data_IF_082172255225
#
_entry.id   IF_082172255225
#
_cell.length_a   1.000
_cell.length_b   1.000
_cell.length_c   1.000
_cell.angle_alpha   90.00
_cell.angle_beta   90.00
_cell.angle_gamma   90.00
#
_symmetry.space_group_name_H-M   'P 1'
#
loop_
_entity.id
_entity.type
_entity.pdbx_description
1 polymer ?
#
# COMPACT_ATOMS: atom_id res chain seq x y z
N UNK A 1 10.57 -7.55 -21.52
CA UNK A 1 10.51 -6.98 -20.18
C UNK A 1 9.14 -6.37 -19.51
N UNK A 2 8.33 -5.67 -18.84
CA UNK A 2 8.33 -4.82 -18.71
C UNK A 2 8.37 -4.09 -17.31
N UNK A 3 8.75 -2.89 -17.53
CA UNK A 3 9.13 -2.08 -16.85
C UNK A 3 8.03 -1.67 -15.47
N UNK A 4 8.99 -2.23 -14.41
CA UNK A 4 7.89 -1.88 -13.01
C UNK A 4 6.67 -1.25 -12.92
N UNK A 5 7.04 0.54 -13.42
CA UNK A 5 6.24 1.08 -12.94
C UNK A 5 5.29 1.13 -14.28
N UNK A 6 5.34 0.16 -15.36
CA UNK A 6 4.42 -0.18 -15.87
C UNK A 6 3.26 -0.87 -16.17
N UNK A 7 3.40 -1.63 -15.10
CA UNK A 7 2.55 -2.91 -14.36
C UNK A 7 1.28 -1.69 -13.57
N UNK A 8 0.13 -2.28 -13.99
CA UNK A 8 -1.15 -1.80 -13.45
C UNK A 8 -0.81 -1.83 -11.93
N UNK A 9 -0.59 -2.37 -10.97
CA UNK A 9 -0.76 -2.44 -9.72
C UNK A 9 0.10 -1.35 -9.09
N UNK A 10 1.55 -1.45 -9.85
CA UNK A 10 2.13 -0.05 -9.68
C UNK A 10 1.52 1.25 -9.56
N UNK A 11 0.49 1.07 -10.34
CA UNK A 11 0.06 2.86 -10.52
C UNK A 11 -0.82 3.18 -9.71
N UNK A 12 -1.85 1.79 -9.25
CA UNK A 12 -2.45 1.91 -8.52
C UNK A 12 -2.10 2.06 -6.69
N UNK A 13 -0.70 1.28 -6.70
CA UNK A 13 -0.14 1.68 -5.07
C UNK A 13 0.81 3.23 -5.16
N UNK A 14 0.95 3.71 -6.39
CA UNK A 14 0.94 5.14 -6.82
C UNK A 14 0.16 5.94 -6.34
N UNK A 15 -0.98 6.01 -7.21
CA UNK A 15 -2.08 6.82 -6.42
C UNK A 15 -2.31 6.51 -5.05
N UNK A 16 -2.43 5.46 -4.57
CA UNK A 16 -2.30 5.27 -3.06
C UNK A 16 -1.70 6.01 -2.00
N UNK A 17 -0.22 5.67 -2.78
CA UNK A 17 0.87 6.85 -1.62
C UNK A 17 0.80 7.89 -1.57
N UNK A 18 -0.01 8.47 -3.05
CA UNK A 18 -0.17 10.10 -3.27
C UNK A 18 -1.24 10.55 -2.20
N UNK A 19 -2.17 9.40 -2.27
CA UNK A 19 -3.35 9.77 -0.85
C UNK A 19 -2.95 9.94 0.39
N UNK A 20 -2.09 8.87 0.71
CA UNK A 20 -1.38 8.50 2.07
C UNK A 20 -0.87 9.92 2.72
N UNK A 21 -0.02 10.76 1.36
CA UNK A 21 0.57 12.17 1.47
C UNK A 21 -0.15 13.31 2.10
N UNK A 22 -1.04 13.32 1.41
CA UNK A 22 -2.38 14.45 1.11
C UNK A 22 -2.83 14.02 2.93
N UNK A 23 -3.15 13.04 3.14
CA UNK A 23 -4.54 12.92 4.20
C UNK A 23 -3.17 12.85 5.56
N UNK A 24 -2.13 12.43 4.96
CA UNK A 24 -0.89 12.48 6.60
C UNK A 24 -0.44 13.97 6.97
N UNK A 25 -0.70 14.78 6.08
CA UNK A 25 -0.49 16.41 6.03
C UNK A 25 -0.96 16.88 7.00
N UNK A 26 -2.25 16.83 7.03
CA UNK A 26 -3.32 17.18 7.87
C UNK A 26 -3.95 16.83 8.95
N UNK A 27 -2.79 15.82 9.43
CA UNK A 27 -2.94 14.91 10.92
C UNK A 27 -2.05 16.19 12.01
N UNK A 28 -2.69 15.67 13.47
CA UNK A 28 -2.35 16.67 14.44
C UNK A 28 -0.94 16.37 14.26
N UNK A 29 -0.19 17.39 15.02
CA UNK A 29 1.22 17.38 15.45
C UNK A 29 1.32 15.83 16.34
N UNK A 30 0.33 15.49 17.22
CA UNK A 30 0.75 14.35 18.32
C UNK A 30 1.03 13.00 17.06
N UNK A 31 0.19 12.64 16.03
CA UNK A 31 0.35 11.89 15.11
C UNK A 31 1.11 12.08 14.29
N UNK A 32 1.31 13.49 13.47
CA UNK A 32 2.36 13.73 12.09
C UNK A 32 3.54 12.94 12.23
N UNK A 33 3.87 12.99 13.12
CA UNK A 33 5.55 12.40 13.51
C UNK A 33 5.64 10.95 14.24
N UNK A 34 4.38 10.18 14.21
CA UNK A 34 4.27 9.04 14.67
C UNK A 34 3.64 8.41 13.39
N UNK A 35 2.77 7.86 13.63
CA UNK A 35 1.81 7.15 12.95
C UNK A 35 1.69 7.82 11.31
N UNK A 36 1.59 9.08 11.23
CA UNK A 36 1.58 9.85 9.65
C UNK A 36 2.82 9.35 9.04
N UNK A 37 4.20 9.32 9.87
CA UNK A 37 5.28 8.88 9.04
C UNK A 37 5.57 7.22 9.00
N UNK A 38 5.48 6.71 9.65
CA UNK A 38 4.58 5.11 9.76
C UNK A 38 4.01 4.25 8.52
N UNK A 39 2.68 5.52 7.76
CA UNK A 39 2.22 5.33 7.08
C UNK A 39 3.01 5.36 5.96
N UNK A 40 3.64 6.89 6.12
CA UNK A 40 4.07 7.24 4.39
C UNK A 40 5.25 5.98 4.29
N UNK A 41 5.91 5.74 5.12
CA UNK A 41 7.11 4.55 5.09
C UNK A 41 6.64 3.57 4.28
N UNK A 42 5.40 2.84 5.20
CA UNK A 42 5.15 1.85 4.87
C UNK A 42 4.62 1.59 3.26
N UNK A 43 4.04 2.89 2.79
CA UNK A 43 3.69 2.94 1.89
C UNK A 43 4.63 2.56 0.64
N UNK A 44 5.77 3.30 0.90
CA UNK A 44 7.17 3.61 -0.23
C UNK A 44 7.19 2.02 -0.20
N UNK A 45 7.32 1.25 1.61
CA UNK A 45 8.10 -0.10 0.99
C UNK A 45 6.91 -1.41 0.16
N UNK A 46 6.03 -0.67 -0.43
CA UNK A 46 5.04 -1.23 -1.29
C UNK A 46 5.71 -1.60 -2.54
N UNK A 47 6.06 0.12 -2.90
CA UNK A 47 6.69 0.13 -4.26
C UNK A 47 8.22 -0.92 -4.03
N UNK A 48 8.94 -0.85 -3.65
CA UNK A 48 10.32 -1.61 -3.25
C UNK A 48 9.63 -3.03 -3.35
N UNK A 49 8.76 -3.69 -2.81
CA UNK A 49 9.03 -5.29 -3.23
C UNK A 49 7.95 -5.41 -4.57
N UNK A 50 7.36 -4.26 -5.34
CA UNK A 50 6.73 -4.51 -6.31
C UNK A 50 8.24 -4.87 -7.19
N UNK A 51 9.16 -3.86 -7.43
CA UNK A 51 10.34 -3.22 -8.19
C UNK A 51 11.11 -5.10 -7.96
N UNK A 52 10.94 -5.51 -6.64
CA UNK A 52 12.08 -6.85 -6.55
C UNK A 52 10.97 -7.72 -6.89
N UNK A 53 9.73 -7.83 -7.00
CA UNK A 53 9.16 -8.79 -7.45
C UNK A 53 9.48 -8.88 -9.21
N UNK A 54 9.23 -7.96 -9.39
CA UNK A 54 9.21 -7.57 -11.06
C UNK A 54 10.26 -7.99 -12.11
N UNK A 55 11.49 -7.68 -11.19
CA UNK A 55 12.86 -7.87 -11.25
C UNK A 55 13.90 -9.32 -11.50
N UNK A 56 13.17 -9.92 -9.58
CA UNK A 56 13.87 -11.22 -9.73
C UNK A 56 12.82 -12.36 -10.52
N UNK A 57 13.97 -13.72 -10.81
CA UNK A 57 13.06 -14.63 -11.20
C UNK A 57 12.21 -15.38 -10.02
N UNK A 58 12.47 -15.70 -8.98
CA UNK A 58 11.71 -16.20 -7.83
C UNK A 58 10.38 -14.42 -7.02
N UNK A 59 10.07 -14.72 -7.75
CA UNK A 59 9.05 -13.62 -7.17
C UNK A 59 8.12 -14.10 -6.03
N UNK A 60 8.16 -15.20 -5.61
CA UNK A 60 7.24 -15.42 -4.52
C UNK A 60 7.72 -14.89 -3.04
N UNK A 61 8.88 -14.61 -2.60
CA UNK A 61 9.00 -13.98 -1.72
C UNK A 61 8.72 -12.52 -1.27
N UNK A 62 9.34 -11.49 -2.62
CA UNK A 62 8.82 -10.34 -2.61
C UNK A 62 7.08 -9.88 -2.89
N UNK A 63 6.37 -10.76 -3.74
CA UNK A 63 4.87 -10.77 -3.28
C UNK A 63 4.34 -11.33 -2.02
N UNK A 64 5.20 -12.33 -0.90
CA UNK A 64 4.81 -12.26 -0.10
C UNK A 64 5.20 -11.35 1.17
N UNK A 65 6.12 -10.62 1.20
CA UNK A 65 6.81 -9.65 1.80
C UNK A 65 5.45 -8.21 1.50
N UNK A 66 5.30 -8.37 0.03
CA UNK A 66 4.16 -7.45 0.02
C UNK A 66 3.09 -7.13 0.08
N UNK A 67 2.42 -8.36 0.47
CA UNK A 67 0.95 -8.73 1.47
C UNK A 67 1.40 -8.64 3.13
N UNK A 68 2.69 -9.15 3.25
CA UNK A 68 2.53 -8.65 4.84
C UNK A 68 2.70 -6.90 5.09
N UNK A 69 3.40 -6.18 4.43
CA UNK A 69 3.63 -4.47 4.35
C UNK A 69 1.99 -4.21 4.19
N UNK A 70 1.80 -4.94 3.45
CA UNK A 70 -0.04 -4.33 2.89
C UNK A 70 -1.29 -4.22 4.17
N UNK A 71 -0.91 -5.90 5.00
CA UNK A 71 -1.71 -6.13 5.51
C UNK A 71 -1.34 -5.13 6.62
N UNK A 72 -0.24 -4.29 7.28
CA UNK A 72 -0.05 -3.55 8.35
C UNK A 72 -0.15 -2.54 7.70
N UNK A 73 -0.11 -1.45 6.60
CA UNK A 73 -1.38 -0.50 6.37
C UNK A 73 -2.47 -0.47 6.31
N UNK A 74 -3.41 -1.69 5.83
CA UNK A 74 -4.32 -1.62 6.43
C UNK A 74 -5.17 -1.14 7.67
N UNK A 75 -4.43 -1.81 8.44
CA UNK A 75 -4.55 -1.86 10.14
C UNK A 75 -4.31 -0.53 10.50
N UNK A 76 -3.10 -0.30 9.80
CA UNK A 76 -3.17 1.49 10.25
C UNK A 76 -3.82 2.70 9.87
N UNK A 77 -4.26 2.26 8.85
CA UNK A 77 -5.57 3.12 7.65
C UNK A 77 -6.75 3.00 8.77
N UNK A 78 -7.21 2.07 8.66
CA UNK A 78 -8.32 1.35 10.16
C UNK A 78 -8.37 2.49 11.50
N UNK A 79 -6.97 2.07 11.39
CA UNK A 79 -6.70 3.09 12.72
C UNK A 79 -6.72 4.92 12.89
N UNK A 80 -6.52 5.49 11.90
CA UNK A 80 -6.54 6.43 11.35
C UNK A 80 -7.86 6.80 11.42
N UNK A 81 -9.04 5.81 10.83
CA UNK A 81 -10.30 6.02 10.72
C UNK A 81 -11.24 6.01 12.39
N UNK A 82 -10.86 5.36 12.88
CA UNK A 82 -11.35 4.94 14.24
C UNK A 82 -10.33 6.47 15.28
N UNK A 83 -9.34 6.62 15.30
CA UNK A 83 -8.83 7.75 16.38
C UNK A 83 -9.49 9.24 14.89
N UNK A 84 -10.37 8.82 13.87
CA UNK A 84 -10.82 10.10 13.27
C UNK A 84 -9.55 11.38 12.68
N UNK A 85 -8.52 11.39 12.17
CA UNK A 85 -7.90 11.50 11.69
C UNK A 85 -7.97 11.30 10.14
N UNK A 86 -8.95 10.63 9.29
CA UNK A 86 -9.67 10.82 8.74
C UNK A 86 -10.87 10.66 8.26
N UNK A 87 -11.49 11.12 7.69
CA UNK A 87 -13.69 10.71 7.40
C UNK A 87 -13.66 9.38 7.57
N UNK A 88 -14.65 8.84 8.34
CA UNK A 88 -15.00 7.64 7.13
C UNK A 88 -15.57 7.61 5.80
N UNK A 89 -15.89 8.55 5.24
CA UNK A 89 -15.98 8.77 3.39
C UNK A 89 -14.36 8.64 3.21
N UNK A 90 -13.67 9.36 3.40
CA UNK A 90 -12.08 8.92 3.12
C UNK A 90 -11.59 7.71 3.29
N UNK A 91 -11.46 6.93 4.39
CA UNK A 91 -11.34 5.56 4.86
C UNK A 91 -12.31 4.40 3.67
N UNK A 92 -13.28 4.74 3.42
CA UNK A 92 -13.77 4.13 2.23
C UNK A 92 -13.44 4.15 0.85
N UNK A 93 -13.45 5.48 0.66
CA UNK A 93 -12.21 5.60 -0.71
C UNK A 93 -11.55 4.83 -1.12
N UNK A 94 -10.28 5.30 0.15
CA UNK A 94 -9.02 4.41 0.08
C UNK A 94 -9.23 2.60 0.18
N UNK A 95 -10.72 2.45 0.84
CA UNK A 95 -10.99 0.91 0.71
C UNK A 95 -10.74 0.20 -0.29
N UNK A 96 -11.74 1.23 -1.34
CA UNK A 96 -11.97 0.80 -2.46
C UNK A 96 -10.50 0.73 -3.61
N UNK A 97 -9.67 1.38 -3.11
CA UNK A 97 -8.83 1.35 -4.27
C UNK A 97 -7.28 0.12 -3.33
N UNK A 98 -7.57 -0.19 -1.93
CA UNK A 98 -6.45 -1.15 -1.53
C UNK A 98 -7.10 -2.65 -1.84
N UNK A 99 -8.70 -2.58 -1.95
CA UNK A 99 -9.46 -3.72 -2.48
C UNK A 99 -8.12 -4.08 -3.72
N UNK A 100 -8.54 -3.11 -4.87
CA UNK A 100 -7.78 -3.42 -6.13
C UNK A 100 -7.18 -3.82 -5.89
N UNK A 101 -5.99 -3.32 -5.18
CA UNK A 101 -4.20 -3.57 -5.02
C UNK A 101 -4.31 -5.20 -4.59
N UNK A 102 -4.88 -5.40 -3.76
CA UNK A 102 -4.74 -6.71 -3.00
C UNK A 102 -5.05 -7.39 -3.84
N UNK A 103 -5.99 -7.45 -4.78
CA UNK A 103 -6.73 -8.78 -5.58
C UNK A 103 -5.24 -8.52 -6.49
N UNK A 104 -4.93 -7.55 -6.82
CA UNK A 104 -3.80 -7.68 -8.17
C UNK A 104 -2.58 -8.26 -7.49
N UNK A 105 -2.67 -8.31 -6.55
CA UNK A 105 -1.25 -8.77 -5.86
C UNK A 105 -1.18 -10.30 -5.29
N UNK A 106 -2.58 -10.55 -4.73
CA UNK A 106 -3.05 -11.97 -4.28
C UNK A 106 -3.09 -12.60 -6.06
N UNK A 107 -3.47 -11.97 -6.88
CA UNK A 107 -3.78 -12.68 -8.30
C UNK A 107 -1.78 -13.00 -8.93
N UNK A 108 -1.74 -12.32 -8.29
CA UNK A 108 0.23 -12.44 -8.84
C UNK A 108 0.85 -13.43 -8.19
N UNK A 109 0.38 -13.61 -7.16
CA UNK A 109 1.22 -14.26 -5.90
C UNK A 109 1.13 -15.49 -6.42
N UNK A 110 -0.35 -15.54 -6.67
CA UNK A 110 -1.48 -16.93 -6.92
C UNK A 110 -0.55 -17.68 -8.20
N UNK A 111 -0.21 -16.77 -9.36
CA UNK A 111 0.60 -17.61 -10.34
C UNK A 111 2.10 -18.07 -10.34
N UNK A 112 2.62 -17.83 -8.70
CA UNK A 112 3.72 -18.46 -8.52
C UNK A 112 3.88 -19.77 -7.88
N UNK A 113 2.28 -19.78 -7.29
CA UNK A 113 2.28 -21.09 -6.48
C UNK A 113 1.33 -22.23 -7.95
N UNK A 114 1.61 -23.07 -8.55
CA UNK A 114 1.98 -23.68 -9.40
C UNK A 114 1.68 -25.12 -8.79
#
# INVERSE_FOLDING_TARGET
MALYYDLPVYKDVYALIRELFVCTSNFSQAYKYSLGQDIKRDGLNLVRSIYRANKHKDKLPHLEAFLDDFELLKLELRLCSDLKLISTRKHAELSVLLSSIGKQVTAWRNAQVV
#
